data_IF_538453545703
#
_entry.id   IF_538453545703
#
_cell.length_a   1.000
_cell.length_b   1.000
_cell.length_c   1.000
_cell.angle_alpha   90.00
_cell.angle_beta   90.00
_cell.angle_gamma   90.00
#
_symmetry.space_group_name_H-M   'P 1'
#
loop_
_entity.id
_entity.type
_entity.pdbx_description
1 polymer ?
#
# COMPACT_ATOMS: atom_id res chain seq x y z
N UNK A 1 20.65 -31.51 -11.98
CA UNK A 1 21.43 -32.95 -11.35
C UNK A 1 20.95 -34.07 -12.13
N UNK A 2 21.96 -35.18 -12.16
CA UNK A 2 21.66 -36.44 -13.08
C UNK A 2 21.86 -37.17 -11.66
N UNK A 3 21.00 -38.27 -11.38
CA UNK A 3 20.83 -39.40 -10.49
C UNK A 3 20.70 -40.66 -11.04
N UNK A 4 21.49 -41.48 -10.79
CA UNK A 4 21.02 -42.70 -11.42
C UNK A 4 20.47 -43.29 -10.04
N UNK A 5 19.14 -43.88 -10.46
CA UNK A 5 18.15 -44.51 -9.65
C UNK A 5 18.20 -46.13 -10.47
N UNK A 6 18.17 -47.14 -8.98
CA UNK A 6 18.11 -48.76 -9.19
C UNK A 6 16.88 -49.40 -8.40
N UNK A 7 16.43 -49.43 -9.70
CA UNK A 7 15.13 -50.92 -8.85
C UNK A 7 15.32 -52.21 -8.76
N UNK A 8 15.77 -52.90 -7.51
CA UNK A 8 15.57 -53.81 -7.45
C UNK A 8 14.30 -54.58 -7.47
N UNK A 9 13.92 -55.92 -7.97
CA UNK A 9 12.81 -56.53 -7.95
C UNK A 9 13.59 -58.10 -7.41
N UNK A 10 12.98 -59.01 -6.22
CA UNK A 10 13.62 -60.02 -6.04
C UNK A 10 11.74 -61.33 -6.13
N UNK A 11 12.83 -62.12 -6.61
CA UNK A 11 11.29 -63.51 -6.69
C UNK A 11 11.56 -63.90 -4.56
N UNK A 12 10.74 -64.75 -4.50
CA UNK A 12 10.50 -65.85 -3.30
C UNK A 12 11.66 -66.65 -3.41
N UNK A 13 12.50 -66.89 -4.17
CA UNK A 13 13.51 -67.74 -4.15
C UNK A 13 15.06 -66.95 -4.16
N UNK A 14 14.81 -65.72 -4.17
CA UNK A 14 16.16 -64.91 -4.00
C UNK A 14 16.51 -64.78 -5.32
N UNK A 15 16.46 -64.95 -6.38
CA UNK A 15 16.95 -64.15 -7.91
C UNK A 15 16.05 -63.05 -7.70
N UNK A 16 17.49 -61.94 -8.66
CA UNK A 16 16.66 -60.46 -8.36
C UNK A 16 17.07 -59.75 -10.04
N UNK A 17 16.27 -59.11 -10.39
CA UNK A 17 16.54 -58.52 -11.49
C UNK A 17 16.48 -56.57 -10.75
N UNK A 18 17.29 -55.82 -11.87
CA UNK A 18 17.32 -54.93 -11.55
C UNK A 18 17.53 -54.18 -12.56
N UNK A 19 16.60 -52.96 -12.81
CA UNK A 19 16.56 -51.69 -14.05
C UNK A 19 16.93 -50.44 -13.38
N UNK A 20 18.07 -50.20 -13.76
CA UNK A 20 18.95 -48.95 -13.67
C UNK A 20 18.25 -47.82 -14.89
N UNK A 21 17.82 -46.43 -14.12
CA UNK A 21 17.25 -45.70 -14.61
C UNK A 21 17.86 -44.05 -14.09
N UNK A 22 18.27 -43.57 -15.44
CA UNK A 22 18.92 -41.95 -15.02
C UNK A 22 17.70 -40.74 -14.91
N UNK A 23 17.55 -40.23 -13.93
CA UNK A 23 16.93 -39.53 -13.30
C UNK A 23 17.48 -37.90 -13.37
N UNK A 24 17.39 -37.19 -14.32
CA UNK A 24 18.16 -35.50 -14.56
C UNK A 24 16.40 -35.07 -13.81
N UNK A 25 17.07 -34.09 -12.93
CA UNK A 25 16.42 -33.15 -12.13
C UNK A 25 17.18 -31.61 -12.71
N UNK A 26 16.09 -30.85 -13.30
CA UNK A 26 16.53 -29.67 -13.32
C UNK A 26 15.68 -28.46 -13.39
N UNK A 27 16.16 -27.13 -12.60
CA UNK A 27 15.10 -26.35 -12.02
C UNK A 27 15.19 -25.27 -13.39
N UNK A 28 14.05 -24.41 -13.25
CA UNK A 28 13.76 -23.62 -14.33
C UNK A 28 13.99 -22.36 -13.64
N UNK A 29 15.03 -21.43 -14.31
CA UNK A 29 14.72 -19.83 -13.78
C UNK A 29 13.93 -19.70 -13.68
N UNK A 30 13.07 -18.48 -12.52
CA UNK A 30 12.32 -17.74 -12.47
C UNK A 30 11.68 -17.09 -14.17
N UNK A 31 10.30 -17.31 -14.51
CA UNK A 31 9.82 -16.43 -15.63
C UNK A 31 8.45 -15.88 -16.08
N UNK A 32 8.00 -14.76 -16.83
CA UNK A 32 6.96 -14.23 -16.57
C UNK A 32 6.96 -13.01 -15.62
N UNK A 33 8.07 -12.61 -15.01
CA UNK A 33 8.14 -11.45 -13.75
C UNK A 33 7.11 -10.39 -14.18
N UNK A 34 5.93 -10.54 -13.31
CA UNK A 34 5.39 -9.26 -13.05
C UNK A 34 5.44 -8.58 -11.85
N UNK A 35 5.32 -7.14 -12.12
CA UNK A 35 5.38 -6.14 -11.27
C UNK A 35 4.51 -4.99 -11.34
N UNK A 36 3.29 -4.90 -10.17
CA UNK A 36 2.98 -3.98 -10.04
C UNK A 36 2.91 -3.27 -8.71
N UNK A 37 3.30 -1.99 -9.29
CA UNK A 37 3.77 -0.64 -8.06
C UNK A 37 2.56 0.29 -7.80
N UNK A 38 2.32 0.36 -6.22
CA UNK A 38 1.70 1.63 -5.87
C UNK A 38 2.23 2.53 -5.08
N UNK A 39 1.93 4.39 -5.52
CA UNK A 39 2.33 4.93 -4.23
C UNK A 39 0.83 4.58 -2.94
N UNK A 40 1.71 4.44 -1.97
CA UNK A 40 0.83 4.81 -0.20
C UNK A 40 -0.30 5.66 -0.59
N UNK A 41 -1.38 5.57 -0.22
CA UNK A 41 -2.83 6.94 -0.30
C UNK A 41 -2.20 7.28 1.37
N UNK A 42 -1.71 6.72 2.26
CA UNK A 42 -1.84 7.31 3.63
C UNK A 42 -0.08 7.53 4.30
N UNK A 43 1.19 7.41 3.36
CA UNK A 43 1.97 6.76 4.17
C UNK A 43 3.06 7.80 3.29
N UNK A 44 3.69 8.96 3.31
CA UNK A 44 4.21 9.62 2.50
C UNK A 44 5.26 9.28 1.74
N UNK A 45 5.65 8.92 0.85
CA UNK A 45 6.96 8.26 -0.39
C UNK A 45 6.99 7.00 0.01
N UNK A 46 5.82 6.18 0.88
CA UNK A 46 5.90 4.76 0.80
C UNK A 46 5.44 4.44 -0.75
N UNK A 47 6.13 3.02 -1.09
CA UNK A 47 5.13 2.36 -2.45
C UNK A 47 5.14 0.77 -1.38
N UNK A 48 4.32 0.24 -2.27
CA UNK A 48 3.62 -0.73 -2.10
C UNK A 48 3.22 -1.69 -3.86
N UNK A 49 4.51 -2.95 -3.69
CA UNK A 49 4.61 -3.56 -4.41
C UNK A 49 4.48 -5.10 -4.59
N UNK A 50 3.44 -5.41 -5.69
CA UNK A 50 2.98 -6.62 -5.81
C UNK A 50 4.00 -7.63 -6.94
N UNK A 51 4.24 -8.84 -7.31
CA UNK A 51 5.02 -9.39 -7.59
C UNK A 51 4.67 -10.77 -7.80
N UNK A 52 4.48 -11.53 -9.35
CA UNK A 52 4.61 -12.68 -9.21
C UNK A 52 5.14 -13.06 -10.36
N UNK A 53 5.84 -14.32 -10.52
CA UNK A 53 6.36 -15.02 -11.41
C UNK A 53 6.36 -16.79 -11.34
N UNK A 54 6.36 -16.73 -12.50
CA UNK A 54 6.37 -18.43 -12.46
C UNK A 54 7.88 -19.07 -12.01
N UNK A 55 8.19 -20.33 -11.21
CA UNK A 55 9.11 -20.84 -10.27
C UNK A 55 10.11 -19.75 -9.70
N UNK A 56 9.58 -19.14 -9.06
CA UNK A 56 9.95 -17.85 -8.26
C UNK A 56 9.69 -18.55 -6.80
N UNK A 57 10.73 -18.88 -5.93
CA UNK A 57 9.85 -18.71 -4.62
C UNK A 57 10.02 -17.17 -3.30
N UNK A 58 10.71 -16.34 -3.52
CA UNK A 58 11.26 -15.12 -3.13
C UNK A 58 11.42 -14.09 -4.09
N UNK A 59 11.55 -12.64 -3.90
CA UNK A 59 11.82 -11.51 -4.29
C UNK A 59 12.58 -10.70 -3.64
N UNK A 60 13.65 -9.92 -4.12
CA UNK A 60 14.59 -9.01 -3.51
C UNK A 60 13.79 -7.77 -4.27
N UNK A 61 13.52 -6.64 -3.47
CA UNK A 61 13.83 -5.35 -3.65
C UNK A 61 14.82 -4.47 -3.76
N UNK A 62 15.09 -3.87 -4.95
CA UNK A 62 16.08 -2.52 -4.54
C UNK A 62 15.60 -1.18 -4.85
N UNK A 63 15.63 -0.26 -3.94
CA UNK A 63 15.51 0.88 -4.11
C UNK A 63 15.68 2.10 -5.06
N UNK A 64 16.73 1.94 -5.79
CA UNK A 64 17.27 2.83 -6.32
C UNK A 64 18.15 4.05 -6.06
N UNK A 65 18.28 3.84 -4.68
CA UNK A 65 18.47 5.06 -4.21
C UNK A 65 20.17 4.89 -3.74
N UNK A 66 21.00 5.94 -4.10
CA UNK A 66 22.26 6.28 -4.03
C UNK A 66 23.25 5.54 -3.07
N UNK A 67 24.01 5.17 -3.25
CA UNK A 67 24.68 4.30 -2.33
C UNK A 67 23.97 3.09 -1.75
N UNK A 68 22.88 2.69 -1.99
CA UNK A 68 22.41 1.69 -1.63
C UNK A 68 22.08 0.36 -2.47
N UNK A 69 23.21 -0.37 -2.36
CA UNK A 69 23.34 -1.32 -3.21
C UNK A 69 22.82 -3.05 -2.82
N UNK A 70 22.57 -3.36 -1.53
CA UNK A 70 21.71 -4.65 -1.02
C UNK A 70 20.16 -4.24 -1.48
N UNK A 71 19.54 -5.25 -1.53
CA UNK A 71 18.44 -5.47 -1.01
C UNK A 71 17.98 -4.83 0.13
N UNK A 72 16.98 -3.67 -0.28
CA UNK A 72 16.21 -3.06 0.78
C UNK A 72 15.07 -3.51 1.55
N UNK A 73 14.30 -4.90 0.99
CA UNK A 73 13.10 -5.57 1.20
C UNK A 73 13.54 -6.61 0.30
N UNK A 74 12.63 -7.94 1.32
CA UNK A 74 12.93 -9.27 0.49
C UNK A 74 10.62 -9.81 1.39
N UNK A 75 10.62 -10.83 0.25
CA UNK A 75 9.29 -10.98 -0.08
C UNK A 75 9.38 -12.68 -0.38
N UNK A 76 8.08 -13.32 -0.08
CA UNK A 76 7.84 -14.58 -0.40
C UNK A 76 6.98 -14.56 -1.55
N UNK A 77 6.42 -15.16 -2.18
CA UNK A 77 5.84 -15.49 -3.15
C UNK A 77 3.93 -15.18 -2.65
N UNK A 78 3.22 -14.52 -3.35
CA UNK A 78 2.00 -13.95 -2.48
C UNK A 78 1.90 -13.23 -1.77
N UNK A 79 3.23 -12.70 -1.23
CA UNK A 79 3.27 -11.57 -0.35
C UNK A 79 3.58 -10.22 -0.71
N UNK A 80 2.84 -9.31 -0.62
CA UNK A 80 2.89 -7.47 -0.66
C UNK A 80 4.12 -7.13 -0.17
N UNK A 81 4.79 -6.40 -0.80
CA UNK A 81 5.97 -5.30 -0.39
C UNK A 81 5.69 -4.25 -0.24
N UNK A 82 6.29 -3.81 0.63
CA UNK A 82 6.30 -1.93 1.03
C UNK A 82 7.60 -1.46 1.27
N UNK A 83 7.93 -0.38 0.91
CA UNK A 83 9.53 0.31 1.21
C UNK A 83 8.89 2.09 1.15
N UNK A 84 9.36 2.74 1.89
CA UNK A 84 9.11 3.98 2.34
C UNK A 84 10.53 4.42 1.82
N UNK A 85 10.54 5.48 1.12
CA UNK A 85 11.61 5.99 0.74
C UNK A 85 12.03 7.83 2.03
N UNK A 86 13.12 8.32 1.83
CA UNK A 86 13.76 9.01 2.14
C UNK A 86 13.00 10.20 1.96
N UNK A 87 13.48 10.30 0.74
CA UNK A 87 12.84 11.25 -0.09
C UNK A 87 11.83 11.21 -1.01
N UNK A 88 11.06 12.28 -1.16
CA UNK A 88 9.88 12.46 -2.35
C UNK A 88 11.23 12.37 -3.83
N UNK A 89 10.50 11.14 -4.79
CA UNK A 89 11.53 11.24 -6.11
C UNK A 89 11.53 10.43 -7.13
N UNK A 90 12.21 10.35 -8.19
CA UNK A 90 12.26 8.99 -9.08
C UNK A 90 13.19 8.69 -8.41
N UNK A 91 13.62 7.07 -9.08
CA UNK A 91 14.11 6.19 -8.79
C UNK A 91 14.23 5.05 -9.71
N UNK A 92 15.64 4.34 -9.76
CA UNK A 92 15.59 3.61 -11.10
C UNK A 92 15.47 2.07 -10.03
N UNK A 93 14.60 1.43 -9.96
CA UNK A 93 14.62 0.47 -9.00
C UNK A 93 14.61 -0.81 -9.41
N UNK A 94 14.30 -1.92 -9.19
CA UNK A 94 14.62 -3.39 -9.39
C UNK A 94 14.11 -4.40 -8.51
N UNK A 95 13.31 -5.38 -9.14
CA UNK A 95 12.64 -6.81 -8.50
C UNK A 95 13.97 -7.52 -9.21
N UNK A 96 14.32 -8.38 -8.18
CA UNK A 96 15.01 -9.90 -8.86
C UNK A 96 14.32 -10.59 -8.18
N UNK A 97 13.96 -11.69 -9.13
CA UNK A 97 12.99 -12.65 -8.65
C UNK A 97 14.03 -14.11 -8.39
N UNK A 98 13.91 -14.44 -7.19
CA UNK A 98 14.74 -16.07 -6.67
C UNK A 98 13.96 -17.63 -7.14
N UNK A 99 14.37 -18.13 -7.23
CA UNK A 99 13.84 -20.30 -7.54
C UNK A 99 15.03 -20.67 -7.03
N UNK A 100 14.06 -21.88 -7.24
CA UNK A 100 15.13 -22.84 -6.78
C UNK A 100 16.80 -23.41 -7.98
N UNK A 101 16.38 -22.23 -9.30
CA UNK A 101 17.19 -22.63 -10.36
C UNK A 101 18.49 -21.35 -9.56
N UNK A 102 20.07 -21.51 -9.83
CA UNK A 102 21.29 -20.88 -9.61
C UNK A 102 20.84 -19.19 -10.70
N UNK A 103 20.03 -19.26 -11.57
CA UNK A 103 19.78 -18.26 -12.82
C UNK A 103 18.77 -17.71 -12.28
N UNK A 104 18.48 -16.23 -12.10
CA UNK A 104 17.50 -15.05 -11.38
C UNK A 104 16.79 -14.70 -12.59
N UNK A 105 16.05 -13.88 -12.56
CA UNK A 105 14.97 -12.84 -12.96
C UNK A 105 15.18 -11.59 -12.66
N UNK A 106 15.27 -10.65 -13.49
CA UNK A 106 15.27 -9.19 -13.11
C UNK A 106 14.58 -8.40 -13.94
N UNK A 107 13.76 -7.45 -13.02
CA UNK A 107 13.12 -6.19 -13.90
C UNK A 107 13.32 -4.98 -13.32
N UNK A 108 13.88 -4.11 -14.27
CA UNK A 108 14.32 -2.63 -14.08
C UNK A 108 13.19 -1.88 -14.61
N UNK A 109 13.02 -0.74 -13.46
CA UNK A 109 11.77 0.16 -13.91
C UNK A 109 12.34 1.65 -13.01
N UNK A 110 11.47 2.89 -13.35
CA UNK A 110 11.69 3.68 -13.29
C UNK A 110 10.33 4.17 -11.61
N UNK A 111 10.55 4.12 -10.51
CA UNK A 111 9.46 4.22 -9.88
C UNK A 111 9.38 6.00 -9.33
N UNK A 112 8.28 6.24 -9.03
CA UNK A 112 8.05 7.94 -8.65
C UNK A 112 7.52 7.47 -7.26
N UNK A 113 8.47 7.90 -6.03
CA UNK A 113 7.84 7.93 -4.65
C UNK A 113 7.49 9.40 -4.47
N UNK A 114 6.14 9.22 -4.17
CA UNK A 114 4.98 10.66 -3.98
C UNK A 114 5.02 10.66 -2.50
N UNK A 115 5.58 12.13 -2.62
CA UNK A 115 5.10 13.16 -1.17
C UNK A 115 3.42 13.34 -1.38
N UNK A 116 3.09 13.07 0.10
CA UNK A 116 1.89 13.17 0.75
C UNK A 116 2.22 14.47 1.28
N UNK A 117 1.49 15.50 0.84
CA UNK A 117 1.64 17.13 1.29
C UNK A 117 1.11 17.14 2.72
N UNK A 118 -0.18 16.60 2.78
CA UNK A 118 -1.27 16.89 4.00
C UNK A 118 -1.51 15.73 4.32
N UNK A 119 -1.57 15.21 5.63
CA UNK A 119 -2.30 14.35 6.16
C UNK A 119 -2.71 15.02 7.59
N UNK A 120 -4.02 14.73 7.87
CA UNK A 120 -5.38 14.91 9.10
C UNK A 120 -5.67 13.23 9.44
N UNK A 121 -4.83 12.83 10.40
CA UNK A 121 -5.36 11.82 11.30
C UNK A 121 -6.09 12.25 12.92
N UNK A 122 -5.87 13.46 13.15
CA UNK A 122 -6.09 13.77 14.79
C UNK A 122 -5.14 13.09 16.05
N UNK A 123 -4.45 12.35 15.28
CA UNK A 123 -3.73 12.10 16.46
C UNK A 123 -2.80 13.13 17.13
N UNK A 124 -2.38 13.92 16.41
CA UNK A 124 -1.23 14.80 16.78
C UNK A 124 -1.24 16.54 15.58
N UNK A 125 -1.40 17.44 16.25
CA UNK A 125 -1.41 18.21 17.71
C UNK A 125 -2.98 18.26 17.65
N UNK A 126 -3.38 18.59 18.80
CA UNK A 126 -4.94 19.24 18.70
C UNK A 126 -5.51 19.64 17.58
N UNK A 127 -6.58 19.47 17.01
CA UNK A 127 -7.03 20.04 15.61
C UNK A 127 -8.19 21.34 16.71
N UNK A 128 -8.15 22.33 15.85
CA UNK A 128 -9.11 23.33 16.25
C UNK A 128 -10.15 23.55 15.69
N UNK A 129 -11.76 23.21 15.99
CA UNK A 129 -12.28 23.40 14.52
C UNK A 129 -13.46 24.52 15.24
N UNK A 130 -13.82 25.59 13.88
CA UNK A 130 -14.68 26.47 14.01
C UNK A 130 -15.88 25.82 13.80
N UNK A 131 -16.72 25.65 14.80
CA UNK A 131 -18.26 25.44 14.12
C UNK A 131 -19.33 26.46 13.44
N UNK A 132 -20.03 26.30 12.67
CA UNK A 132 -21.39 26.97 12.29
C UNK A 132 -22.37 26.50 12.02
N UNK A 133 -23.85 27.07 12.32
CA UNK A 133 -25.27 26.45 11.75
C UNK A 133 -25.63 25.56 13.37
N UNK A 134 -25.51 25.44 14.41
CA UNK A 134 -25.56 25.06 15.58
C UNK A 134 -24.44 23.51 15.40
N UNK A 135 -23.73 23.09 14.81
CA UNK A 135 -23.46 21.76 15.20
C UNK A 135 -22.15 21.56 16.28
N UNK A 136 -21.65 20.38 16.85
CA UNK A 136 -20.45 20.07 17.28
C UNK A 136 -19.48 19.01 16.85
N UNK A 137 -18.24 19.50 16.92
CA UNK A 137 -17.20 18.59 16.11
C UNK A 137 -16.15 18.85 17.01
N UNK A 138 -15.89 17.58 17.79
CA UNK A 138 -14.70 17.17 18.88
C UNK A 138 -14.00 16.04 18.00
N UNK A 139 -12.68 15.90 18.02
CA UNK A 139 -11.87 14.93 18.49
C UNK A 139 -12.27 13.87 19.39
N UNK A 140 -12.92 12.76 19.42
CA UNK A 140 -12.75 11.15 20.08
C UNK A 140 -11.88 10.43 19.73
N UNK A 141 -11.89 9.03 20.72
CA UNK A 141 -11.74 7.93 20.24
C UNK A 141 -11.98 7.34 19.16
N UNK A 142 -11.31 6.49 17.83
CA UNK A 142 -12.49 6.06 16.96
C UNK A 142 -13.24 4.38 17.49
N UNK A 143 -14.20 5.20 16.95
CA UNK A 143 -15.37 3.80 17.59
C UNK A 143 -15.74 2.79 16.80
N UNK A 144 -14.86 2.72 15.34
CA UNK A 144 -14.54 1.98 14.62
C UNK A 144 -12.95 1.71 13.98
N UNK A 145 -12.36 1.15 14.43
CA UNK A 145 -10.68 0.59 13.85
C UNK A 145 -11.18 -0.49 13.26
N UNK A 146 -11.07 0.02 11.96
CA UNK A 146 -10.55 -1.19 10.72
C UNK A 146 -9.51 -0.79 10.05
N UNK A 147 -9.33 -1.90 8.66
CA UNK A 147 -8.28 -1.66 7.86
C UNK A 147 -8.46 -0.68 7.27
N UNK A 148 -9.50 0.08 6.62
CA UNK A 148 -10.01 1.40 6.14
C UNK A 148 -10.01 2.27 7.03
N UNK A 149 -10.25 2.15 8.40
CA UNK A 149 -9.14 3.75 8.93
C UNK A 149 -9.34 2.66 10.47
N UNK A 150 -7.34 2.61 10.48
CA UNK A 150 -6.86 2.30 11.95
C UNK A 150 -6.49 3.21 12.43
N UNK A 151 -6.37 4.44 12.10
CA UNK A 151 -6.59 5.82 13.07
C UNK A 151 -7.18 5.84 14.38
N UNK A 152 -6.46 5.58 15.84
CA UNK A 152 -6.91 5.67 17.41
C UNK A 152 -7.80 6.77 17.15
N UNK A 153 -8.09 7.89 16.26
CA UNK A 153 -9.06 9.17 16.60
C UNK A 153 -8.95 9.57 15.63
N UNK A 154 -11.01 10.06 15.78
CA UNK A 154 -11.58 10.85 14.26
C UNK A 154 -11.97 11.83 14.93
N UNK A 155 -12.49 13.00 14.13
CA UNK A 155 -12.88 14.16 14.04
C UNK A 155 -14.61 13.60 14.22
N UNK A 156 -15.19 13.49 15.04
CA UNK A 156 -16.84 13.68 15.05
C UNK A 156 -17.47 14.94 15.21
N UNK A 157 -18.42 14.68 13.85
CA UNK A 157 -19.43 16.22 13.43
C UNK A 157 -20.67 15.69 14.26
N UNK A 158 -21.21 16.13 15.24
CA UNK A 158 -22.76 15.90 15.37
C UNK A 158 -23.85 17.06 15.12
N UNK A 159 -24.52 16.78 14.33
CA UNK A 159 -25.52 17.44 13.74
C UNK A 159 -27.23 17.74 14.79
N UNK A 160 -27.12 17.87 15.91
CA UNK A 160 -28.28 18.00 16.67
C UNK A 160 -30.03 18.58 16.02
N UNK A 161 -30.84 18.26 16.34
CA UNK A 161 -32.32 18.44 16.12
C UNK A 161 -32.26 19.67 16.13
N UNK A 162 -32.39 20.73 14.83
CA UNK A 162 -32.83 21.87 15.06
C UNK A 162 -31.64 22.65 13.99
N UNK A 163 -30.61 21.51 13.89
CA UNK A 163 -29.44 22.37 13.27
C UNK A 163 -29.45 23.24 12.02
N UNK A 164 -28.93 24.13 11.70
CA UNK A 164 -29.39 24.49 10.19
C UNK A 164 -28.50 23.53 8.96
N UNK A 165 -29.47 23.40 7.93
CA UNK A 165 -29.25 22.55 6.56
C UNK A 165 -28.04 22.53 6.63
N UNK A 166 -27.12 23.90 6.61
CA UNK A 166 -25.98 24.48 5.94
C UNK A 166 -25.00 24.50 6.97
N UNK A 167 -25.17 23.79 7.92
CA UNK A 167 -24.47 23.19 9.49
C UNK A 167 -23.08 22.77 9.02
N UNK A 168 -22.47 23.43 9.78
CA UNK A 168 -20.55 22.62 9.64
C UNK A 168 -19.62 22.68 10.28
N UNK A 169 -18.75 22.83 10.06
CA UNK A 169 -16.99 22.57 10.83
C UNK A 169 -16.12 22.70 9.66
N UNK A 170 -14.88 23.64 10.53
CA UNK A 170 -13.86 23.26 9.39
C UNK A 170 -12.77 24.00 10.53
N UNK A 171 -11.78 23.37 9.72
CA UNK A 171 -10.31 23.68 10.39
C UNK A 171 -8.88 24.50 9.79
N UNK A 172 -8.33 24.86 9.82
CA UNK A 172 -7.44 25.85 9.17
C UNK A 172 -5.98 24.78 9.17
N UNK A 173 -5.30 24.56 7.70
CA UNK A 173 -3.73 24.45 7.99
C UNK A 173 -3.01 24.93 8.13
N UNK A 174 -1.50 24.45 8.66
CA UNK A 174 -0.79 25.63 8.92
C UNK A 174 0.17 25.88 7.79
N UNK A 175 -0.08 24.93 6.56
CA UNK A 175 0.49 24.90 5.10
C UNK A 175 -0.37 25.26 4.03
N UNK A 176 -0.33 25.86 3.09
CA UNK A 176 -0.84 25.28 2.01
C UNK A 176 -0.51 23.95 1.36
N UNK A 177 -1.71 23.32 1.31
CA UNK A 177 -2.04 22.07 -0.04
C UNK A 177 -1.95 22.40 -1.14
N UNK A 178 -0.11 21.42 -1.58
CA UNK A 178 -0.24 21.52 -2.98
C UNK A 178 -1.12 20.97 -3.89
N UNK A 179 -2.14 21.36 -4.34
CA UNK A 179 -2.66 20.77 -5.44
C UNK A 179 -2.69 20.78 -6.77
N UNK A 180 -1.56 21.59 -6.96
CA UNK A 180 -0.92 21.42 -8.03
C UNK A 180 0.26 19.97 -8.57
N UNK A 181 0.70 19.34 -7.85
CA UNK A 181 1.09 18.19 -7.69
C UNK A 181 0.20 17.23 -7.25
N UNK A 182 -0.57 17.54 -6.44
CA UNK A 182 -1.38 16.62 -5.22
C UNK A 182 -2.66 16.89 -5.95
N UNK A 183 -3.54 16.11 -6.85
CA UNK A 183 -4.88 16.59 -7.66
C UNK A 183 -6.14 15.67 -6.90
N UNK A 184 -5.72 15.12 -5.98
CA UNK A 184 -6.68 14.31 -5.26
C UNK A 184 -6.07 14.58 -3.29
N UNK A 185 -7.58 14.52 -3.10
CA UNK A 185 -8.11 14.66 -1.68
C UNK A 185 -8.79 13.29 -1.07
N UNK A 186 -8.00 12.64 0.10
CA UNK A 186 -8.89 11.48 0.35
C UNK A 186 -9.64 11.57 1.46
N UNK A 187 -10.68 11.32 1.70
CA UNK A 187 -11.26 11.71 3.18
C UNK A 187 -12.01 10.27 3.58
N UNK A 188 -11.88 9.60 4.35
CA UNK A 188 -12.61 8.25 5.02
C UNK A 188 -13.64 9.01 5.53
N UNK A 189 -14.78 8.51 5.98
CA UNK A 189 -16.12 9.36 6.58
C UNK A 189 -16.96 7.88 6.96
N UNK A 190 -17.07 8.29 8.32
CA UNK A 190 -18.17 7.01 8.53
C UNK A 190 -19.49 7.36 9.12
N UNK A 191 -20.40 6.88 8.53
CA UNK A 191 -22.30 7.49 8.95
C UNK A 191 -22.77 6.44 9.81
N UNK A 192 -23.68 7.05 10.89
CA UNK A 192 -24.49 5.69 11.06
C UNK A 192 -26.02 5.66 10.04
N UNK A 193 -26.18 6.99 9.23
CA UNK A 193 -26.73 6.98 8.35
C UNK A 193 -26.81 6.46 6.92
N UNK A 194 -27.25 5.78 6.54
CA UNK A 194 -27.03 5.53 4.92
C UNK A 194 -27.71 5.96 3.86
N UNK A 195 -26.66 6.45 2.71
CA UNK A 195 -26.86 7.95 2.11
C UNK A 195 -26.92 9.10 2.68
N UNK A 196 -26.40 9.51 3.83
CA UNK A 196 -25.92 11.01 4.61
C UNK A 196 -25.03 11.44 3.27
N UNK A 197 -25.45 12.75 2.80
CA UNK A 197 -24.67 13.46 2.36
C UNK A 197 -23.69 14.67 2.89
N UNK A 198 -22.54 14.51 2.79
CA UNK A 198 -21.28 15.05 3.41
C UNK A 198 -20.88 16.27 2.57
N UNK A 199 -20.73 17.23 2.52
CA UNK A 199 -20.15 18.71 1.99
C UNK A 199 -18.96 18.59 2.45
N UNK A 200 -17.57 18.15 1.24
CA UNK A 200 -16.15 18.59 1.64
C UNK A 200 -15.90 20.20 0.56
N UNK A 201 -15.15 21.03 1.44
CA UNK A 201 -14.94 22.11 1.09
C UNK A 201 -13.75 21.90 1.42
N UNK A 202 -12.98 22.66 0.25
CA UNK A 202 -11.87 23.47 0.34
C UNK A 202 -11.46 24.98 -0.15
N UNK A 203 -10.83 25.68 0.57
CA UNK A 203 -11.16 26.94 0.59
C UNK A 203 -9.71 27.81 1.10
N UNK A 204 -9.33 28.66 0.47
CA UNK A 204 -8.18 29.30 0.85
C UNK A 204 -8.80 30.69 2.15
N UNK A 205 -7.80 30.82 2.87
CA UNK A 205 -8.20 32.07 4.24
C UNK A 205 -9.20 33.13 4.16
N UNK A 206 -9.23 33.25 2.49
CA UNK A 206 -10.44 34.20 2.73
C UNK A 206 -11.49 33.75 1.93
N UNK A 207 -11.39 32.66 1.82
CA UNK A 207 -12.87 32.46 0.95
C UNK A 207 -13.10 32.66 -0.21
N UNK A 208 -12.15 33.60 -0.83
CA UNK A 208 -12.14 33.98 -2.62
C UNK A 208 -12.19 33.13 -3.57
N UNK A 209 -11.61 31.86 -2.75
CA UNK A 209 -11.24 30.71 -3.86
C UNK A 209 -11.94 29.05 -2.95
N UNK A 210 -12.84 28.52 -3.08
CA UNK A 210 -12.82 27.59 -3.39
C UNK A 210 -13.39 26.32 -3.59
N UNK A 211 -13.22 25.45 -3.53
CA UNK A 211 -13.80 23.98 -4.32
C UNK A 211 -14.82 23.58 -3.27
N UNK A 212 -16.09 22.49 -3.90
CA UNK A 212 -16.51 22.19 -2.62
C UNK A 212 -17.16 20.80 -3.82
N UNK A 213 -17.47 20.12 -3.16
CA UNK A 213 -18.77 18.67 -3.29
C UNK A 213 -18.82 17.69 -2.26
N UNK A 214 -19.68 17.02 -3.05
CA UNK A 214 -20.73 16.29 -2.10
C UNK A 214 -20.59 14.77 -2.22
N UNK A 215 -20.42 13.89 -1.01
CA UNK A 215 -20.00 12.79 -0.91
C UNK A 215 -21.12 12.14 -0.13
N UNK A 216 -21.53 11.24 -0.66
CA UNK A 216 -22.65 10.48 -0.18
C UNK A 216 -21.83 9.19 0.95
N UNK A 217 -22.37 9.01 1.83
CA UNK A 217 -21.95 8.23 2.90
C UNK A 217 -22.64 6.58 2.40
#
# INVERSE_FOLDING_TARGET
>A
GSYNVSITAFNIVGDSTQVNQELVVSFQAPQNLEVVIENDNYISQQVNITTNANFASTYEFYSGESGVEQPVATTNIGEPLSYQYLDAGTYNAKIIAIGDAIATTEYLFELEAKAINFVQNFENPPVIFTTFGSVLTQVISNPDQSEVNPTTKVAKLTKPTGAAVWSGSFFIVDSSIDLANNSKIKLKSWSPKLGAVVKVILQNNSGSISHEVDVNT
#
